data_IF_242846063054
#
_entry.id   IF_242846063054
#
_cell.length_a   1.000
_cell.length_b   1.000
_cell.length_c   1.000
_cell.angle_alpha   90.00
_cell.angle_beta   90.00
_cell.angle_gamma   90.00
#
_symmetry.space_group_name_H-M   'P 1'
#
loop_
_entity.id
_entity.type
_entity.pdbx_description
1 polymer ?
#
# COMPACT_ATOMS: atom_id res chain seq x y z
N UNK A 1 -18.06 21.51 -2.21
CA UNK A 1 -17.43 21.46 -0.71
C UNK A 1 -16.70 22.84 -0.94
N UNK A 2 -16.60 23.83 -0.33
CA UNK A 2 -15.81 25.28 -0.47
C UNK A 2 -14.45 25.17 -0.43
N UNK A 3 -13.72 26.59 -1.32
CA UNK A 3 -12.75 27.08 -1.24
C UNK A 3 -11.94 26.57 0.22
N UNK A 4 -12.34 27.25 1.19
CA UNK A 4 -12.28 27.34 2.73
C UNK A 4 -11.95 25.32 2.93
N UNK A 5 -11.92 24.55 2.49
CA UNK A 5 -11.77 23.10 3.18
C UNK A 5 -10.53 22.76 1.99
N UNK A 6 -10.72 23.22 0.66
CA UNK A 6 -8.82 23.36 0.15
C UNK A 6 -8.21 24.31 0.73
N UNK A 7 -8.77 24.94 1.24
CA UNK A 7 -7.62 25.90 1.55
C UNK A 7 -7.01 25.58 2.86
N UNK A 8 -7.27 24.89 4.12
CA UNK A 8 -7.34 24.10 5.02
C UNK A 8 -6.41 23.31 5.06
N UNK A 9 -7.01 22.36 3.84
CA UNK A 9 -5.87 21.52 3.61
C UNK A 9 -4.41 21.60 3.31
N UNK A 10 -4.37 22.71 2.54
CA UNK A 10 -3.31 22.50 1.81
C UNK A 10 -2.56 23.48 2.67
N UNK A 11 -2.90 24.01 3.63
CA UNK A 11 -2.11 24.60 5.22
C UNK A 11 -2.00 23.43 6.45
N UNK A 12 -2.53 22.25 6.33
CA UNK A 12 -2.27 21.23 6.85
C UNK A 12 -0.74 20.09 5.94
N UNK A 13 -1.16 20.42 4.87
CA UNK A 13 -0.13 19.54 4.21
C UNK A 13 1.82 20.21 4.22
N UNK A 14 1.28 21.49 4.48
CA UNK A 14 2.60 22.34 4.74
C UNK A 14 3.09 21.80 6.08
N UNK A 15 2.37 21.56 7.75
CA UNK A 15 2.66 21.56 8.51
C UNK A 15 2.89 20.20 8.76
N UNK A 16 2.07 19.34 8.64
CA UNK A 16 2.58 17.75 8.08
C UNK A 16 4.08 17.50 7.63
N UNK A 17 4.38 18.45 6.47
CA UNK A 17 5.59 18.29 5.75
C UNK A 17 6.72 19.22 7.32
N UNK A 18 6.40 19.78 7.85
CA UNK A 18 7.26 20.80 8.30
C UNK A 18 7.02 19.70 9.93
N UNK A 19 6.42 19.30 10.38
CA UNK A 19 6.19 17.94 11.92
C UNK A 19 7.04 16.78 11.93
N UNK A 20 6.80 16.32 10.03
CA UNK A 20 7.23 15.07 9.34
C UNK A 20 8.83 15.09 9.64
N UNK A 21 9.44 16.31 9.78
CA UNK A 21 11.02 16.72 9.91
C UNK A 21 11.34 16.54 11.36
N UNK A 22 10.54 17.30 11.80
CA UNK A 22 10.87 17.23 13.53
C UNK A 22 10.66 15.69 14.18
N UNK A 23 9.37 15.53 13.88
CA UNK A 23 9.03 14.18 14.07
C UNK A 23 8.72 12.57 13.15
N UNK A 24 9.64 12.45 12.28
CA UNK A 24 9.44 11.72 11.57
C UNK A 24 9.08 10.29 11.64
N UNK A 25 8.16 9.75 10.76
CA UNK A 25 7.67 8.15 10.94
C UNK A 25 9.30 7.62 11.07
N UNK A 26 9.54 6.31 11.79
CA UNK A 26 10.54 5.70 11.90
C UNK A 26 10.22 4.28 11.44
N UNK A 27 10.30 3.97 10.03
CA UNK A 27 10.00 1.76 10.19
C UNK A 27 10.22 1.11 10.94
N UNK A 28 9.69 0.63 11.94
CA UNK A 28 10.38 -0.39 12.33
C UNK A 28 11.19 -1.69 11.47
N UNK A 29 10.67 -1.81 10.44
CA UNK A 29 11.00 -3.11 9.76
C UNK A 29 12.79 -2.45 9.14
N UNK A 30 13.05 -1.28 8.47
CA UNK A 30 14.27 -0.24 8.38
C UNK A 30 15.39 -0.89 8.86
N UNK A 31 15.70 -1.49 10.43
CA UNK A 31 17.06 -1.42 10.39
C UNK A 31 17.44 -2.70 9.96
N UNK A 32 16.57 -4.02 9.99
CA UNK A 32 17.00 -5.35 9.55
C UNK A 32 17.36 -5.57 7.92
N UNK A 33 17.27 -4.16 6.99
CA UNK A 33 17.56 -4.51 5.88
C UNK A 33 18.60 -3.37 5.20
N UNK A 34 19.39 -3.83 4.41
CA UNK A 34 20.74 -3.43 3.71
C UNK A 34 19.78 -2.29 2.91
N UNK A 35 20.54 -1.02 2.92
CA UNK A 35 20.29 0.44 2.32
C UNK A 35 20.61 0.17 0.53
N UNK A 36 21.59 -0.60 -0.06
CA UNK A 36 21.77 -0.84 -0.88
C UNK A 36 19.89 -1.76 -1.66
N UNK A 37 19.13 -2.41 -0.52
CA UNK A 37 17.97 -3.09 -1.04
C UNK A 37 16.90 -1.49 -1.22
N UNK A 38 16.21 -1.67 -3.14
CA UNK A 38 15.33 -0.65 -3.12
C UNK A 38 13.89 -0.74 -2.46
N UNK A 39 13.91 0.26 -1.44
CA UNK A 39 12.10 0.03 -0.64
C UNK A 39 11.56 0.37 -1.88
N UNK A 40 11.45 0.79 -2.66
CA UNK A 40 10.42 1.38 -3.54
C UNK A 40 10.37 1.40 -4.77
N UNK A 41 9.29 1.41 -6.07
CA UNK A 41 9.40 1.35 -7.05
C UNK A 41 9.77 2.43 -7.95
N UNK A 42 10.26 3.57 -7.73
CA UNK A 42 10.92 4.88 -8.56
C UNK A 42 12.47 4.09 -8.33
N UNK A 43 13.04 4.12 -7.14
CA UNK A 43 14.23 3.68 -6.67
C UNK A 43 14.93 2.48 -7.74
N UNK A 44 13.86 1.56 -7.07
CA UNK A 44 14.01 0.51 -8.01
C UNK A 44 14.32 0.50 -9.70
N UNK A 45 13.65 1.36 -10.51
CA UNK A 45 13.34 1.21 -11.64
C UNK A 45 14.61 2.51 -12.36
N UNK A 46 15.04 2.83 -11.47
CA UNK A 46 16.25 3.65 -11.52
C UNK A 46 17.97 2.58 -11.26
N UNK A 47 17.45 1.89 -10.26
CA UNK A 47 18.49 0.92 -10.38
C UNK A 47 18.94 -0.21 -11.25
N UNK A 48 18.07 -0.79 -11.98
CA UNK A 48 17.88 -1.64 -12.84
C UNK A 48 17.39 -1.44 -14.40
N UNK A 49 17.95 -0.56 -14.63
CA UNK A 49 17.84 0.17 -16.33
C UNK A 49 17.53 -0.50 -17.23
N UNK A 50 18.13 -1.75 -17.20
CA UNK A 50 17.86 -3.13 -18.66
C UNK A 50 16.72 -3.56 -18.18
N UNK A 51 16.08 -3.45 -17.08
CA UNK A 51 14.95 -4.47 -16.68
C UNK A 51 13.50 -3.49 -16.62
N UNK A 52 13.52 -2.26 -16.93
CA UNK A 52 12.23 -1.15 -17.02
C UNK A 52 11.45 -1.13 -17.36
N UNK A 53 11.36 -2.53 -18.99
CA UNK A 53 10.24 -2.62 -19.31
C UNK A 53 9.16 -3.45 -18.14
N UNK A 54 9.48 -4.42 -16.98
CA UNK A 54 8.63 -5.31 -16.38
C UNK A 54 7.94 -4.01 -15.48
N UNK A 55 7.88 -2.51 -15.51
CA UNK A 55 7.11 -1.42 -14.71
C UNK A 55 6.17 -0.96 -16.09
N UNK A 56 5.89 -1.62 -17.27
CA UNK A 56 5.18 -1.28 -18.63
C UNK A 56 3.97 -2.39 -18.43
N UNK A 57 2.63 -1.87 -17.58
CA UNK A 57 1.91 -3.24 -17.72
C UNK A 57 1.46 -3.39 -18.87
N UNK A 58 1.29 -2.57 -19.49
CA UNK A 58 0.76 -2.91 -20.84
C UNK A 58 1.97 -4.08 -21.82
N UNK A 59 3.11 -3.88 -21.24
CA UNK A 59 4.15 -4.96 -21.77
C UNK A 59 3.95 -5.91 -21.10
N UNK A 60 3.74 -5.91 -19.64
CA UNK A 60 3.50 -7.09 -18.82
C UNK A 60 2.40 -8.27 -19.73
N UNK A 61 1.27 -7.46 -19.97
CA UNK A 61 -0.11 -8.23 -20.05
C UNK A 61 0.11 -8.83 -21.68
N UNK A 62 0.79 -8.30 -22.63
CA UNK A 62 1.10 -8.83 -23.81
C UNK A 62 2.14 -9.55 -23.79
N UNK A 63 2.97 -9.71 -22.82
CA UNK A 63 4.10 -10.88 -23.00
C UNK A 63 3.47 -12.06 -22.05
N UNK A 64 2.23 -12.04 -22.00
CA UNK A 64 1.45 -13.34 -21.78
C UNK A 64 0.50 -13.68 -22.59
N UNK A 65 0.45 -13.08 -23.73
CA UNK A 65 -0.75 -13.03 -24.70
C UNK A 65 -2.22 -12.80 -24.52
N UNK A 66 -2.01 -11.69 -23.42
CA UNK A 66 -3.23 -11.64 -22.56
C UNK A 66 -3.76 -10.43 -23.54
N UNK A 67 -5.32 -10.09 -23.72
CA UNK A 67 -5.83 -9.00 -24.47
C UNK A 67 -6.09 -7.82 -23.61
N UNK A 68 -4.91 -6.81 -24.33
CA UNK A 68 -4.99 -5.02 -23.48
C UNK A 68 -3.84 -4.11 -24.39
N UNK A 69 -4.38 -3.46 -24.21
CA UNK A 69 -3.89 -1.90 -24.98
C UNK A 69 -3.84 -0.68 -24.65
N UNK A 70 -3.31 0.10 -25.19
CA UNK A 70 -3.63 1.89 -24.78
C UNK A 70 -4.59 2.28 -24.60
N UNK A 71 -5.33 3.53 -23.69
CA UNK A 71 -6.41 3.64 -23.63
C UNK A 71 -7.52 4.52 -24.48
N UNK A 72 -6.12 5.02 -24.87
CA UNK A 72 -6.47 5.95 -26.25
C UNK A 72 -6.70 5.68 -27.89
N UNK A 73 -6.13 4.25 -27.45
CA UNK A 73 -6.46 2.84 -28.88
C UNK A 73 -7.83 2.76 -28.94
N UNK A 74 -9.19 3.12 -28.07
CA UNK A 74 -10.33 2.49 -28.05
C UNK A 74 -11.10 3.25 -28.08
N UNK A 75 -10.48 4.62 -28.19
CA UNK A 75 -11.39 5.57 -28.94
C UNK A 75 -12.07 6.13 -29.99
N UNK A 76 -13.25 5.99 -30.17
CA UNK A 76 -14.98 5.90 -31.70
C UNK A 76 -14.17 3.54 -31.60
N UNK A 77 -13.78 3.14 -30.64
CA UNK A 77 -13.87 1.72 -31.02
C UNK A 77 -14.55 1.03 -29.23
N UNK A 78 -15.09 1.60 -28.48
CA UNK A 78 -15.29 1.14 -27.45
C UNK A 78 -16.65 0.43 -27.63
N UNK A 79 -17.38 0.11 -28.34
CA UNK A 79 -18.33 -0.86 -28.98
C UNK A 79 -17.60 -2.39 -29.82
N UNK A 80 -16.22 -2.33 -29.55
CA UNK A 80 -15.59 -3.29 -30.80
C UNK A 80 -15.06 -4.07 -29.54
N UNK A 81 -15.20 -4.16 -28.23
CA UNK A 81 -14.23 -4.45 -26.99
C UNK A 81 -15.65 -5.28 -26.15
N UNK A 82 -15.03 -6.62 -25.67
CA UNK A 82 -15.83 -7.32 -24.87
C UNK A 82 -15.54 -7.14 -23.27
N UNK A 83 -16.96 -7.18 -23.00
CA UNK A 83 -16.34 -5.77 -20.95
C UNK A 83 -16.86 -7.43 -20.43
N UNK A 84 -16.46 -7.29 -19.25
CA UNK A 84 -15.87 -6.25 -18.76
C UNK A 84 -14.65 -5.98 -18.64
N UNK A 85 -13.59 -4.68 -18.97
CA UNK A 85 -12.41 -4.85 -19.08
C UNK A 85 -11.82 -3.81 -17.86
N UNK A 86 -10.52 -3.53 -17.44
CA UNK A 86 -10.11 -2.97 -16.50
C UNK A 86 -8.94 -2.09 -17.10
N UNK A 87 -9.31 -0.79 -16.27
CA UNK A 87 -8.33 0.26 -16.81
C UNK A 87 -7.24 0.73 -15.59
N UNK A 88 -6.54 0.88 -15.35
CA UNK A 88 -5.64 1.20 -14.79
C UNK A 88 -4.15 2.28 -15.67
N UNK A 89 -3.42 3.45 -14.77
CA UNK A 89 -2.31 3.37 -15.03
C UNK A 89 -1.07 2.69 -15.49
N UNK A 90 -0.78 2.26 -16.95
CA UNK A 90 0.12 2.20 -17.55
C UNK A 90 1.54 1.52 -16.58
N UNK A 91 2.26 2.98 -16.05
CA UNK A 91 3.76 2.51 -15.31
C UNK A 91 3.84 2.75 -14.02
N UNK A 92 4.10 1.18 -13.66
CA UNK A 92 3.93 0.68 -12.37
C UNK A 92 4.88 1.50 -11.31
N UNK A 93 5.81 1.86 -11.99
CA UNK A 93 6.87 2.88 -10.81
C UNK A 93 6.15 4.38 -10.82
N UNK A 94 4.88 4.81 -11.05
CA UNK A 94 4.50 5.96 -11.20
C UNK A 94 3.42 5.60 -10.44
N UNK A 95 2.60 4.69 -10.32
CA UNK A 95 1.62 4.46 -9.84
C UNK A 95 1.16 3.88 -8.72
N UNK A 96 0.95 4.15 -7.50
CA UNK A 96 0.99 3.67 -6.31
C UNK A 96 -0.87 2.92 -5.73
N UNK A 97 -0.42 2.10 -4.97
CA UNK A 97 -2.05 1.36 -4.10
C UNK A 97 -3.53 1.57 -5.03
N UNK A 98 -3.43 0.88 -6.49
CA UNK A 98 -4.69 0.71 -7.01
C UNK A 98 -5.04 2.50 -7.28
N UNK A 99 -4.71 3.56 -7.49
CA UNK A 99 -4.98 4.58 -7.61
C UNK A 99 -5.34 4.73 -9.21
N UNK A 100 -6.17 5.05 -9.48
CA UNK A 100 -7.09 5.40 -10.73
C UNK A 100 -6.97 3.67 -11.71
N UNK A 101 -7.74 2.88 -10.75
CA UNK A 101 -7.75 1.67 -11.42
C UNK A 101 -9.42 1.33 -11.25
N UNK A 102 -10.12 0.99 -12.51
CA UNK A 102 -11.89 0.83 -12.94
C UNK A 102 -11.83 -0.27 -13.49
N UNK A 103 -12.89 -0.78 -13.07
CA UNK A 103 -13.72 -2.28 -13.54
C UNK A 103 -14.01 -1.45 -14.54
N UNK A 104 -14.56 -1.33 -15.66
CA UNK A 104 -15.51 -1.02 -16.76
C UNK A 104 -16.74 -2.19 -17.00
N UNK A 105 -17.51 -1.97 -17.46
CA UNK A 105 -19.07 -2.74 -17.60
C UNK A 105 -19.59 -2.46 -18.74
N UNK A 106 -19.14 -1.42 -19.17
CA UNK A 106 -19.71 -0.71 -20.91
C UNK A 106 -19.17 0.01 -21.89
N UNK A 107 -19.61 0.30 -22.93
CA UNK A 107 -18.86 1.53 -23.62
C UNK A 107 -19.48 2.72 -23.07
N UNK A 108 -20.58 2.98 -22.16
CA UNK A 108 -20.87 4.25 -21.83
C UNK A 108 -20.12 4.33 -20.46
N UNK A 109 -20.09 3.56 -19.80
CA UNK A 109 -18.77 3.77 -18.44
C UNK A 109 -17.59 3.86 -18.84
N UNK A 110 -16.86 3.85 -20.45
CA UNK A 110 -15.30 3.61 -20.83
C UNK A 110 -15.34 5.48 -20.90
N UNK A 111 -16.36 6.21 -21.96
CA UNK A 111 -16.67 7.13 -22.04
C UNK A 111 -16.02 8.13 -21.16
N UNK A 112 -16.62 7.84 -19.90
CA UNK A 112 -15.55 8.76 -18.91
C UNK A 112 -14.50 8.93 -18.34
N UNK A 113 -13.63 7.74 -18.79
CA UNK A 113 -12.30 7.61 -18.73
C UNK A 113 -11.47 8.02 -19.78
N UNK A 114 -12.07 8.68 -21.02
CA UNK A 114 -11.42 8.55 -22.34
C UNK A 114 -10.14 9.75 -21.81
N UNK A 115 -10.24 10.38 -21.11
CA UNK A 115 -9.35 11.93 -21.20
C UNK A 115 -8.21 11.35 -19.93
N UNK A 116 -8.34 10.26 -19.52
CA UNK A 116 -6.69 10.09 -18.37
C UNK A 116 -5.97 9.44 -19.67
N UNK A 117 -4.91 10.30 -19.38
CA UNK A 117 -3.35 10.60 -20.23
C UNK A 117 -2.71 8.81 -19.09
N UNK A 118 -2.18 8.27 -20.14
CA UNK A 118 -0.68 7.47 -19.77
C UNK A 118 -1.50 5.92 -19.26
N UNK A 119 -2.82 5.98 -19.60
CA UNK A 119 -3.75 4.60 -19.24
C UNK A 119 -3.82 3.59 -20.19
N UNK A 120 -3.47 2.25 -19.30
CA UNK A 120 -3.77 1.32 -20.03
C UNK A 120 -5.70 0.25 -20.02
N UNK A 121 -5.77 -0.37 -21.05
CA UNK A 121 -7.12 -1.14 -20.66
C UNK A 121 -6.40 -2.95 -20.56
N UNK A 122 -6.76 -3.93 -20.43
CA UNK A 122 -7.09 -5.12 -20.34
C UNK A 122 -8.22 -5.80 -20.21
N UNK A 123 -8.61 -7.15 -20.30
CA UNK A 123 -9.53 -7.63 -19.68
C UNK A 123 -9.47 -8.24 -18.24
N UNK A 124 -10.93 -8.20 -18.08
CA UNK A 124 -11.02 -8.30 -16.59
C UNK A 124 -10.19 -9.32 -15.68
N UNK A 125 -10.12 -9.81 -14.82
CA UNK A 125 -9.61 -11.15 -14.13
C UNK A 125 -10.71 -11.01 -13.28
N UNK A 126 -11.46 -11.65 -13.30
CA UNK A 126 -12.27 -12.25 -11.91
C UNK A 126 -11.82 -13.42 -11.28
N UNK A 127 -10.55 -13.32 -10.34
CA UNK A 127 -10.18 -14.07 -9.82
C UNK A 127 -9.42 -13.67 -8.47
N UNK A 128 -9.16 -14.79 -7.96
CA UNK A 128 -8.88 -14.04 -6.35
C UNK A 128 -6.87 -13.37 -6.66
N UNK A 129 -6.49 -12.69 -5.69
CA UNK A 129 -5.21 -12.27 -6.23
C UNK A 129 -4.42 -12.81 -5.08
N UNK A 130 -3.10 -13.13 -5.18
CA UNK A 130 -1.71 -13.61 -5.09
C UNK A 130 -0.92 -12.63 -5.35
N UNK A 131 0.38 -13.34 -4.57
CA UNK A 131 2.12 -12.29 -5.20
C UNK A 131 2.67 -13.11 -4.55
N UNK A 132 3.64 -13.16 -5.51
CA UNK A 132 5.15 -13.53 -4.63
C UNK A 132 6.19 -12.51 -5.18
N UNK A 133 7.30 -13.10 -4.31
CA UNK A 133 8.45 -11.83 -4.22
C UNK A 133 9.23 -13.39 -4.58
N UNK A 134 10.13 -13.23 -5.96
CA UNK A 134 11.01 -13.92 -6.25
C UNK A 134 12.34 -13.04 -5.93
N UNK A 135 13.33 -14.05 -5.46
CA UNK A 135 14.60 -13.92 -5.03
C UNK A 135 15.23 -14.43 -5.95
N UNK A 136 16.18 -13.47 -7.22
CA UNK A 136 17.33 -14.29 -8.87
C UNK A 136 18.30 -13.92 -8.28
N UNK A 137 19.61 -14.75 -8.16
CA UNK A 137 21.24 -14.24 -8.46
C UNK A 137 21.04 -14.89 -9.96
N UNK A 138 21.78 -14.04 -10.87
CA UNK A 138 21.64 -14.37 -11.84
C UNK A 138 20.89 -14.88 -13.07
N UNK A 139 19.59 -14.37 -12.92
CA UNK A 139 18.61 -14.87 -13.53
C UNK A 139 17.88 -15.85 -12.95
N UNK A 140 18.36 -17.00 -12.05
CA UNK A 140 17.72 -18.25 -11.24
C UNK A 140 17.52 -17.93 -9.86
N UNK A 141 16.40 -18.27 -9.85
CA UNK A 141 14.95 -18.49 -8.57
C UNK A 141 16.18 -19.07 -7.08
N UNK A 142 16.50 -18.61 -6.26
CA UNK A 142 17.07 -18.83 -5.49
C UNK A 142 16.44 -19.48 -4.13
N UNK A 143 15.16 -18.37 -4.11
CA UNK A 143 14.23 -18.18 -3.41
C UNK A 143 12.70 -17.88 -3.93
N UNK A 144 12.08 -18.05 -2.91
CA UNK A 144 10.35 -17.06 -3.33
C UNK A 144 9.75 -17.45 -1.71
N UNK A 145 9.18 -16.01 -1.23
CA UNK A 145 7.91 -15.70 -0.74
C UNK A 145 6.59 -15.58 -1.72
N UNK A 146 5.63 -16.27 -1.31
CA UNK A 146 4.09 -16.27 -1.58
C UNK A 146 3.04 -15.72 -0.63
N UNK A 147 2.53 -14.66 -1.10
CA UNK A 147 1.28 -14.27 -0.23
C UNK A 147 0.32 -14.57 -0.75
N UNK A 148 -0.92 -14.94 -0.10
CA UNK A 148 -2.44 -15.58 -0.62
C UNK A 148 -3.10 -14.27 0.04
N UNK A 149 -3.99 -14.16 -0.42
CA UNK A 149 -4.75 -12.65 -0.45
C UNK A 149 -6.45 -13.13 0.23
N UNK A 150 -6.61 -12.58 0.59
CA UNK A 150 -8.27 -12.64 1.45
C UNK A 150 -9.09 -12.57 0.07
N UNK A 151 -10.14 -13.68 0.31
CA UNK A 151 -10.85 -13.46 -1.10
C UNK A 151 -11.83 -12.26 -1.09
N UNK A 152 -11.23 -11.05 -0.30
CA UNK A 152 -12.11 -9.87 -0.19
C UNK A 152 -12.16 -9.18 -1.73
N UNK A 153 -13.11 -9.39 -2.57
CA UNK A 153 -13.46 -8.75 -4.12
C UNK A 153 -13.74 -7.26 -4.34
N UNK A 154 -13.67 -6.42 -3.16
CA UNK A 154 -14.07 -4.87 -3.71
C UNK A 154 -13.28 -4.74 -4.54
N UNK A 155 -12.21 -5.00 -5.01
CA UNK A 155 -11.32 -4.54 -5.85
C UNK A 155 -10.15 -4.25 -6.02
N UNK A 156 -9.68 -3.76 -4.29
CA UNK A 156 -8.30 -2.81 -4.26
C UNK A 156 -8.23 -3.33 -2.78
N UNK A 157 -8.28 -3.65 -2.34
CA UNK A 157 -7.87 -3.97 -0.73
C UNK A 157 -8.38 -4.99 0.09
N UNK A 158 -7.03 -6.24 0.16
CA UNK A 158 -7.17 -7.36 1.12
C UNK A 158 -7.59 -7.13 2.39
N UNK A 159 -8.20 -7.93 3.25
CA UNK A 159 -8.29 -8.14 4.68
C UNK A 159 -7.43 -8.35 5.08
N UNK A 160 -6.54 -9.48 4.92
CA UNK A 160 -5.73 -10.14 5.63
C UNK A 160 -4.83 -10.61 4.02
N UNK A 161 -3.46 -11.35 4.73
CA UNK A 161 -2.74 -12.08 3.59
C UNK A 161 -1.89 -13.16 4.46
N UNK A 162 -2.15 -14.46 3.76
CA UNK A 162 -1.33 -15.29 4.42
C UNK A 162 -0.12 -15.86 3.79
N UNK A 163 1.03 -15.69 4.74
CA UNK A 163 2.54 -16.38 4.45
C UNK A 163 3.00 -17.18 5.07
N UNK A 164 3.37 -18.11 3.87
CA UNK A 164 4.06 -19.73 4.38
C UNK A 164 5.27 -19.80 3.73
N UNK A 165 6.52 -20.69 3.94
CA UNK A 165 7.34 -20.69 2.86
C UNK A 165 7.08 -21.94 2.28
N UNK A 166 5.68 -23.21 2.81
CA UNK A 166 5.12 -23.89 1.57
C UNK A 166 4.19 -23.06 0.26
N UNK A 167 3.74 -21.86 0.47
CA UNK A 167 3.22 -21.71 -0.61
C UNK A 167 3.85 -21.67 -1.94
N UNK A 168 3.42 -21.67 -3.15
CA UNK A 168 3.92 -21.72 -3.88
C UNK A 168 2.82 -20.59 -5.32
N UNK A 169 3.24 -20.07 -6.04
CA UNK A 169 2.84 -19.41 -7.10
C UNK A 169 2.32 -20.35 -8.22
N UNK A 170 1.35 -20.40 -9.02
CA UNK A 170 0.81 -20.87 -10.14
C UNK A 170 2.33 -21.29 -11.28
N UNK A 171 2.45 -22.02 -11.91
CA UNK A 171 3.46 -22.89 -12.27
C UNK A 171 3.89 -21.54 -13.56
N UNK A 172 3.68 -21.21 -14.20
CA UNK A 172 3.33 -20.20 -15.37
C UNK A 172 3.81 -19.26 -15.07
N UNK A 173 3.52 -18.37 -13.66
CA UNK A 173 4.43 -17.39 -13.32
C UNK A 173 5.98 -17.46 -12.77
N UNK A 174 6.58 -18.63 -12.31
CA UNK A 174 7.45 -18.93 -12.63
C UNK A 174 8.34 -19.38 -13.52
N UNK A 175 7.23 -19.61 -15.01
CA UNK A 175 8.00 -19.94 -15.98
C UNK A 175 8.37 -18.46 -16.58
N UNK A 176 7.44 -17.80 -16.43
CA UNK A 176 7.59 -16.11 -17.13
C UNK A 176 8.34 -15.74 -16.72
N UNK A 177 8.88 -15.45 -14.81
CA UNK A 177 10.23 -15.34 -14.37
C UNK A 177 11.93 -16.02 -15.17
N UNK A 178 11.51 -17.26 -15.61
CA UNK A 178 12.71 -17.80 -16.28
C UNK A 178 12.61 -17.69 -17.33
N UNK A 179 11.83 -16.66 -17.82
CA UNK A 179 11.65 -16.18 -19.55
C UNK A 179 12.19 -14.99 -19.97
N UNK A 180 11.72 -14.00 -18.63
CA UNK A 180 11.84 -12.70 -19.14
C UNK A 180 13.04 -11.63 -18.30
N UNK A 181 13.38 -12.99 -17.31
CA UNK A 181 14.47 -12.36 -15.87
C UNK A 181 15.57 -12.88 -16.20
N UNK A 182 16.05 -13.29 -17.08
CA UNK A 182 17.03 -13.61 -17.81
C UNK A 182 18.42 -12.77 -16.64
N UNK A 183 19.32 -13.45 -16.37
CA UNK A 183 20.74 -12.59 -16.16
C UNK A 183 20.51 -11.31 -14.50
N UNK A 184 19.25 -11.55 -14.40
CA UNK A 184 18.77 -10.58 -13.44
C UNK A 184 19.43 -10.89 -11.84
N UNK A 185 19.43 -10.56 -10.97
CA UNK A 185 20.16 -10.18 -9.68
C UNK A 185 19.49 -9.32 -9.03
N UNK A 186 18.62 -10.12 -7.64
CA UNK A 186 17.51 -9.02 -7.09
C UNK A 186 16.36 -9.45 -6.52
N UNK A 187 15.51 -8.88 -6.59
CA UNK A 187 14.27 -9.08 -6.60
C UNK A 187 12.84 -8.76 -7.37
N UNK A 188 12.61 -9.71 -7.53
CA UNK A 188 10.91 -9.57 -8.42
C UNK A 188 9.48 -9.90 -7.85
N UNK A 189 9.01 -8.68 -7.62
CA UNK A 189 7.37 -8.93 -7.23
C UNK A 189 6.66 -8.83 -8.22
N UNK A 190 5.83 -10.19 -8.11
CA UNK A 190 4.90 -10.26 -8.69
C UNK A 190 3.91 -10.71 -8.29
N UNK A 191 2.67 -9.51 -8.88
CA UNK A 191 1.19 -9.87 -8.37
C UNK A 191 0.43 -10.42 -9.77
N UNK A 192 -0.66 -11.26 -9.45
CA UNK A 192 -1.49 -12.04 -10.30
C UNK A 192 -2.83 -12.26 -10.11
N UNK A 193 -3.79 -12.58 -10.46
CA UNK A 193 -4.91 -13.57 -10.48
C UNK A 193 -5.11 -14.49 -11.39
N UNK A 194 -5.81 -15.44 -10.41
CA UNK A 194 -5.37 -17.27 -10.82
C UNK A 194 -3.95 -16.84 -11.53
N UNK A 195 -3.42 -17.28 -12.56
CA UNK A 195 -2.44 -17.12 -13.11
C UNK A 195 -1.91 -16.32 -13.73
N UNK A 196 -2.73 -15.15 -14.16
CA UNK A 196 -2.32 -14.11 -14.92
C UNK A 196 -1.97 -12.92 -14.24
N UNK A 197 -0.60 -12.59 -14.69
CA UNK A 197 0.13 -11.36 -14.14
C UNK A 197 -0.72 -10.40 -14.00
N UNK A 198 -0.71 -9.34 -13.23
CA UNK A 198 -1.34 -7.96 -13.39
C UNK A 198 -0.37 -7.03 -13.32
N UNK A 199 0.80 -6.77 -12.04
CA UNK A 199 1.85 -5.89 -11.74
C UNK A 199 3.27 -6.81 -11.82
N UNK A 200 4.09 -5.87 -12.18
CA UNK A 200 5.77 -6.76 -11.85
C UNK A 200 6.46 -5.29 -11.34
N UNK A 201 6.88 -5.33 -9.94
CA UNK A 201 8.06 -4.76 -9.62
C UNK A 201 9.16 -5.68 -8.93
N UNK A 202 10.59 -4.04 -9.14
CA UNK A 202 11.56 -4.56 -9.28
C UNK A 202 12.17 -4.67 -7.02
N UNK A 203 11.57 -4.60 -6.43
CA UNK A 203 11.69 -4.89 -4.89
C UNK A 203 10.91 -5.59 -4.10
N UNK A 204 10.75 -5.68 -2.90
CA UNK A 204 10.49 -6.63 -2.02
C UNK A 204 8.63 -6.17 -1.68
N UNK A 205 7.59 -7.03 -1.52
CA UNK A 205 6.03 -6.40 -1.22
C UNK A 205 6.58 -5.83 -0.06
N UNK A 206 5.73 -5.00 0.16
CA UNK A 206 6.13 -3.85 1.30
C UNK A 206 6.90 -3.45 1.52
N UNK A 207 7.71 -3.16 0.79
CA UNK A 207 9.58 -2.52 1.13
C UNK A 207 10.20 -3.70 2.11
N UNK A 208 9.80 -4.60 2.15
CA UNK A 208 10.31 -6.10 2.63
C UNK A 208 10.19 -5.88 4.58
N UNK A 209 8.77 -5.08 4.51
CA UNK A 209 8.22 -5.45 5.89
C UNK A 209 7.51 -6.90 6.18
N UNK A 210 7.35 -7.33 5.42
CA UNK A 210 6.83 -9.20 5.49
C UNK A 210 7.79 -9.97 5.71
N UNK A 211 8.97 -9.62 4.20
CA UNK A 211 9.95 -10.35 4.85
C UNK A 211 11.18 -10.49 6.48
N UNK A 212 11.09 -9.61 7.04
CA UNK A 212 11.44 -8.85 8.39
C UNK A 212 10.35 -9.51 9.27
N UNK A 213 9.19 -9.60 8.82
CA UNK A 213 8.09 -10.35 9.92
C UNK A 213 8.36 -12.29 9.65
N UNK A 214 8.89 -12.81 8.78
CA UNK A 214 9.27 -13.70 8.98
C UNK A 214 9.96 -14.34 10.06
N UNK A 215 10.87 -13.53 11.04
CA UNK A 215 11.75 -13.38 12.30
C UNK A 215 12.98 -14.82 11.69
N UNK A 216 12.94 -14.74 10.32
CA UNK A 216 13.98 -15.67 10.08
C UNK A 216 15.26 -15.05 10.09
N UNK A 217 16.16 -14.62 10.49
CA UNK A 217 17.43 -14.03 10.41
C UNK A 217 18.18 -14.48 9.47
N UNK A 218 18.23 -15.59 9.31
CA UNK A 218 19.39 -16.60 7.62
C UNK A 218 18.69 -15.93 6.63
N UNK A 219 17.44 -16.41 6.90
CA UNK A 219 16.56 -15.92 5.67
C UNK A 219 17.29 -14.21 5.32
N UNK A 220 16.89 -13.30 6.36
CA UNK A 220 17.23 -11.91 5.51
C UNK A 220 18.32 -11.55 5.35
N UNK A 221 19.53 -12.22 5.87
CA UNK A 221 20.82 -11.82 5.91
C UNK A 221 21.27 -12.73 3.82
N UNK A 222 20.58 -13.52 4.22
CA UNK A 222 20.67 -14.25 2.83
C UNK A 222 19.96 -13.10 1.89
N UNK A 223 19.31 -12.73 1.83
CA UNK A 223 18.60 -11.52 1.00
C UNK A 223 19.24 -10.33 0.75
N UNK A 224 19.75 -9.46 2.30
CA UNK A 224 20.60 -8.44 2.08
C UNK A 224 21.89 -9.16 1.21
N UNK A 225 22.29 -10.79 1.49
CA UNK A 225 23.58 -10.59 0.53
C UNK A 225 23.36 -10.36 -0.62
N UNK A 226 22.31 -10.70 -1.58
CA UNK A 226 22.08 -10.63 -2.84
C UNK A 226 21.70 -9.33 -3.28
N UNK A 227 21.83 -7.97 -2.55
CA UNK A 227 21.70 -6.84 -3.00
C UNK A 227 23.05 -5.94 -2.72
N UNK A 228 24.01 -6.68 -1.28
CA UNK A 228 25.04 -6.41 -0.94
C UNK A 228 26.51 -7.03 -1.33
N UNK A 229 26.44 -8.49 -2.05
CA UNK A 229 27.53 -8.74 -2.60
C UNK A 229 27.00 -10.06 -3.86
N UNK A 230 25.61 -9.74 -4.43
CA UNK A 230 25.78 -10.49 -5.38
C UNK A 230 25.64 -12.23 -5.30
N UNK A 231 25.33 -12.90 -3.71
CA UNK A 231 26.20 -13.43 -3.26
C UNK A 231 24.26 -14.24 -2.46
N UNK A 232 24.39 -15.85 -3.11
CA UNK A 232 23.08 -16.18 -2.12
C UNK A 232 23.89 -17.54 -1.14
N UNK A 233 23.90 -17.71 -0.39
CA UNK A 233 24.53 -18.56 0.99
C UNK A 233 23.55 -20.17 0.76
N UNK A 234 24.07 -20.96 0.36
CA UNK A 234 22.92 -22.50 -0.32
C UNK A 234 23.64 -23.15 0.88
N UNK A 235 24.51 -22.94 1.91
CA UNK A 235 24.41 -23.90 3.13
C UNK A 235 23.43 -23.97 4.24
N UNK A 236 22.58 -22.73 4.03
CA UNK A 236 21.44 -22.28 5.10
C UNK A 236 20.45 -22.55 4.33
N UNK A 237 20.26 -23.17 3.15
CA UNK A 237 18.95 -23.72 2.10
C UNK A 237 17.35 -23.93 3.19
N UNK A 238 18.47 -25.42 3.86
CA UNK A 238 17.79 -25.95 5.04
C UNK A 238 17.36 -25.17 6.38
N UNK A 239 17.58 -23.64 6.59
CA UNK A 239 17.31 -23.22 7.59
C UNK A 239 16.34 -21.96 7.10
N UNK A 240 16.12 -21.86 5.84
CA UNK A 240 15.40 -20.14 5.51
C UNK A 240 13.84 -20.72 6.04
N UNK A 241 13.17 -21.93 6.40
CA UNK A 241 11.69 -21.69 6.29
C UNK A 241 11.62 -21.20 8.16
N UNK A 242 10.15 -20.29 7.59
CA UNK A 242 10.02 -19.96 8.81
C UNK A 242 8.56 -20.12 9.18
N UNK A 243 7.85 -19.96 10.65
CA UNK A 243 6.54 -20.19 10.87
C UNK A 243 5.43 -19.22 10.20
N UNK A 244 4.15 -19.64 9.24
CA UNK A 244 3.32 -19.07 8.53
C UNK A 244 2.79 -18.47 9.45
N UNK A 245 2.28 -17.44 8.58
CA UNK A 245 1.66 -16.17 9.92
C UNK A 245 0.93 -15.57 8.44
N UNK A 246 -0.39 -14.70 9.16
CA UNK A 246 -1.60 -14.00 8.54
C UNK A 246 -0.56 -12.57 8.69
N UNK A 247 -1.15 -11.35 7.66
CA UNK A 247 -0.89 -10.09 7.78
C UNK A 247 -2.57 -9.18 8.07
N UNK A 248 -2.44 -8.89 9.28
CA UNK A 248 -4.48 -8.34 9.04
C UNK A 248 -4.05 -6.69 8.68
N UNK A 249 -5.29 -6.39 7.84
CA UNK A 249 -5.20 -4.55 8.09
C UNK A 249 -6.84 -4.40 8.77
N UNK A 250 -6.22 -3.11 9.29
CA UNK A 250 -7.46 -2.41 9.95
C UNK A 250 -8.16 -1.49 9.62
N UNK A 251 -9.33 -0.98 9.53
CA UNK A 251 -9.98 -0.10 8.40
C UNK A 251 -10.92 1.09 9.67
N UNK A 252 -11.06 2.29 8.47
CA UNK A 252 -11.93 2.86 9.59
C UNK A 252 -12.34 4.20 8.50
N UNK A 253 -13.69 4.36 8.73
CA UNK A 253 -14.63 4.86 7.54
C UNK A 253 -14.75 6.57 7.97
N UNK A 254 -13.91 6.77 8.93
CA UNK A 254 -14.08 8.19 9.90
C UNK A 254 -12.72 8.51 9.26
N UNK A 255 -12.48 10.27 9.21
CA UNK A 255 -11.65 10.42 9.05
C UNK A 255 -10.51 10.89 10.29
N UNK A 256 -9.40 10.22 10.34
CA UNK A 256 -8.56 10.27 11.11
C UNK A 256 -7.84 11.66 11.65
N UNK A 257 -8.50 11.86 12.87
CA UNK A 257 -8.20 13.12 13.93
C UNK A 257 -7.02 12.81 14.87
N UNK A 258 -7.16 11.50 15.33
CA UNK A 258 -6.12 10.67 16.73
C UNK A 258 -5.39 9.30 16.00
N UNK A 259 -4.58 9.43 16.12
CA UNK A 259 -3.88 8.01 16.27
C UNK A 259 -3.04 7.54 17.57
N UNK A 260 -3.69 6.09 17.34
CA UNK A 260 -2.68 5.82 18.90
C UNK A 260 -1.43 5.94 19.13
N UNK A 261 -0.92 6.26 20.46
CA UNK A 261 0.46 6.44 20.91
C UNK A 261 0.72 5.49 20.94
N UNK A 262 2.20 5.47 20.29
CA UNK A 262 3.29 3.97 20.07
C UNK A 262 3.21 3.58 21.30
N UNK A 263 2.80 3.17 22.22
CA UNK A 263 3.14 2.65 23.88
C UNK A 263 1.66 1.69 23.86
N UNK A 264 0.86 2.63 23.71
CA UNK A 264 -0.87 2.01 23.65
C UNK A 264 -0.75 0.59 22.40
N UNK A 265 -0.22 1.28 21.28
CA UNK A 265 -0.32 0.34 20.45
C UNK A 265 0.59 -1.16 20.12
N UNK A 266 1.63 -1.12 20.93
CA UNK A 266 2.74 -1.64 21.34
C UNK A 266 2.37 -2.62 22.81
N UNK A 267 1.66 -2.14 23.79
CA UNK A 267 0.99 -3.18 24.36
C UNK A 267 -0.31 -3.69 23.73
N UNK A 268 -1.49 -3.10 22.74
CA UNK A 268 -1.82 -3.79 22.61
C UNK A 268 -1.60 -4.80 21.78
N UNK A 269 -0.43 -4.77 20.34
CA UNK A 269 -0.29 -6.27 19.66
C UNK A 269 0.33 -6.89 20.38
N UNK A 270 1.20 -6.45 21.35
CA UNK A 270 1.83 -8.03 22.41
C UNK A 270 1.18 -8.28 23.24
N UNK A 271 -0.43 -7.81 24.01
CA UNK A 271 -1.11 -8.62 24.57
C UNK A 271 -1.56 -9.31 23.92
N UNK A 272 -1.95 -9.27 22.52
CA UNK A 272 -2.96 -9.85 21.57
C UNK A 272 -2.67 -10.72 20.74
N UNK A 273 -1.28 -10.69 19.64
CA UNK A 273 -0.88 -10.90 18.76
C UNK A 273 0.57 -12.15 19.61
N UNK A 274 1.04 -13.06 18.34
CA UNK A 274 2.24 -13.89 18.71
C UNK A 274 3.36 -13.51 18.20
N UNK A 275 3.03 -12.45 17.07
CA UNK A 275 4.19 -11.24 16.93
C UNK A 275 4.44 -9.72 17.12
N UNK A 276 5.17 -9.31 17.48
CA UNK A 276 5.12 -7.84 17.47
C UNK A 276 5.10 -6.85 16.74
N UNK A 277 5.27 -7.19 15.40
CA UNK A 277 5.70 -6.18 14.27
C UNK A 277 4.17 -5.86 14.06
N UNK A 278 4.14 -4.74 13.63
CA UNK A 278 2.93 -3.68 13.12
C UNK A 278 3.08 -2.56 12.22
N UNK A 279 2.65 -1.72 11.66
CA UNK A 279 2.86 -0.46 10.74
C UNK A 279 1.48 0.19 10.77
N UNK A 280 1.64 1.35 10.82
CA UNK A 280 0.59 2.46 10.36
C UNK A 280 0.71 2.46 9.02
N UNK A 281 -0.57 1.87 8.22
CA UNK A 281 -0.42 1.83 6.59
C UNK A 281 -2.00 2.81 6.37
N UNK A 282 -1.28 3.66 6.40
CA UNK A 282 -2.84 4.57 5.30
C UNK A 282 -2.62 4.40 4.57
N UNK A 283 -3.81 4.36 3.90
CA UNK A 283 -3.93 3.99 2.07
C UNK A 283 -5.76 3.91 1.95
N UNK A 284 -6.17 4.57 0.94
CA UNK A 284 -7.40 4.38 0.71
C UNK A 284 -8.48 2.93 0.20
N UNK A 285 -9.17 2.84 0.62
CA UNK A 285 -10.03 1.18 0.88
C UNK A 285 -11.51 1.00 0.28
N UNK A 286 -11.47 2.32 -1.18
CA UNK A 286 -12.86 2.90 -1.49
C UNK A 286 -14.01 2.56 -0.35
N UNK A 287 -15.11 1.71 -0.50
CA UNK A 287 -16.07 1.42 0.50
C UNK A 287 -15.72 1.22 1.86
N UNK A 288 -14.93 0.70 1.88
CA UNK A 288 -14.09 0.28 3.70
C UNK A 288 -13.52 1.53 4.32
N UNK A 289 -13.25 3.03 3.66
CA UNK A 289 -12.71 4.29 4.26
C UNK A 289 -11.45 3.80 3.67
N UNK A 290 -10.57 3.72 4.98
CA UNK A 290 -9.26 4.00 4.99
C UNK A 290 -8.59 2.66 5.49
N UNK A 291 -7.41 1.90 5.47
CA UNK A 291 -6.35 1.64 5.74
C UNK A 291 -5.56 2.16 7.06
N UNK A 292 -5.69 2.03 8.66
CA UNK A 292 -4.98 2.73 9.22
C UNK A 292 -3.98 1.80 10.10
N UNK A 293 -3.90 0.66 10.05
CA UNK A 293 -3.02 -0.07 10.40
C UNK A 293 -2.72 -1.37 10.03
N UNK A 294 -1.50 -2.12 9.98
CA UNK A 294 -1.83 -3.60 9.71
C UNK A 294 -0.71 -4.23 10.87
N UNK A 295 -1.16 -5.30 10.75
CA UNK A 295 -0.41 -6.16 12.05
C UNK A 295 -0.02 -7.85 11.68
N UNK A 296 0.51 -8.66 12.46
CA UNK A 296 0.93 -9.85 11.97
C UNK A 296 0.49 -10.38 13.24
N UNK A 297 -0.65 -11.91 12.84
CA UNK A 297 0.06 -13.03 13.83
C UNK A 297 -0.28 -14.27 13.24
N UNK A 298 0.41 -15.64 13.76
CA UNK A 298 0.31 -17.05 13.26
C UNK A 298 -1.17 -17.61 13.85
N UNK A 299 -1.82 -17.05 14.03
CA UNK A 299 -2.95 -17.98 14.31
C UNK A 299 -4.36 -16.76 13.67
N UNK A 300 -5.13 -17.28 12.70
CA UNK A 300 -5.87 -16.51 12.10
C UNK A 300 -7.08 -15.94 12.72
N UNK A 301 -7.70 -16.99 13.88
CA UNK A 301 -8.85 -16.87 14.38
C UNK A 301 -8.58 -15.17 15.40
N UNK A 302 -7.15 -15.56 16.18
CA UNK A 302 -6.80 -14.66 17.35
C UNK A 302 -6.73 -13.50 16.42
N UNK A 303 -5.84 -13.16 15.31
CA UNK A 303 -5.63 -12.21 14.56
C UNK A 303 -7.05 -11.45 14.27
N UNK A 304 -8.33 -12.22 13.74
CA UNK A 304 -9.41 -11.36 13.04
C UNK A 304 -10.05 -10.81 14.43
N UNK A 305 -10.32 -11.61 15.60
CA UNK A 305 -10.27 -11.09 16.96
C UNK A 305 -9.79 -9.74 17.60
N UNK A 306 -8.31 -9.48 17.39
CA UNK A 306 -7.43 -8.47 17.47
C UNK A 306 -7.59 -7.54 16.67
N UNK A 307 -7.69 -7.43 15.12
CA UNK A 307 -8.73 -6.74 13.85
C UNK A 307 -9.61 -5.92 14.90
N UNK A 308 -10.95 -6.65 15.23
CA UNK A 308 -12.29 -6.20 15.64
C UNK A 308 -11.87 -5.20 16.64
N UNK A 309 -11.16 -5.51 17.53
CA UNK A 309 -11.15 -4.67 18.63
C UNK A 309 -10.52 -3.85 18.37
N UNK A 310 -9.06 -3.90 17.88
CA UNK A 310 -8.81 -2.20 17.53
C UNK A 310 -9.19 -1.27 17.03
N UNK A 311 -10.02 -2.11 15.87
CA UNK A 311 -11.06 -1.35 14.69
C UNK A 311 -11.90 -0.57 15.86
N UNK A 312 -12.32 -1.37 16.72
CA UNK A 312 -13.53 -0.72 17.45
C UNK A 312 -12.98 -0.01 18.48
N UNK A 313 -11.66 0.12 19.11
CA UNK A 313 -11.48 0.91 19.93
C UNK A 313 -10.69 2.29 19.71
N UNK A 314 -10.27 2.11 18.00
CA UNK A 314 -10.02 3.12 17.02
C UNK A 314 -10.93 3.87 16.84
N UNK A 315 -12.05 3.46 16.48
CA UNK A 315 -13.56 4.02 16.04
C UNK A 315 -14.04 5.05 17.41
N UNK A 316 -14.28 3.61 18.49
CA UNK A 316 -14.22 4.99 19.68
C UNK A 316 -13.50 5.92 20.07
N UNK A 317 -12.10 6.14 19.91
CA UNK A 317 -11.36 7.15 19.99
C UNK A 317 -11.40 8.26 19.21
N UNK A 318 -11.64 7.57 18.33
CA UNK A 318 -12.19 9.18 17.10
C UNK A 318 -13.15 9.37 17.92
N UNK A 319 -14.44 9.47 17.66
CA UNK A 319 -15.30 9.18 18.16
C UNK A 319 -15.34 10.53 19.52
N UNK A 320 -14.90 10.06 20.18
CA UNK A 320 -14.76 10.57 21.43
C UNK A 320 -13.68 11.92 21.18
N UNK A 321 -13.16 11.92 19.90
CA UNK A 321 -12.20 13.13 19.70
C UNK A 321 -12.97 14.20 19.12
N UNK A 322 -13.65 13.81 18.17
CA UNK A 322 -14.85 14.62 17.25
C UNK A 322 -15.95 15.45 18.76
N UNK A 323 -16.19 14.67 19.71
CA UNK A 323 -17.06 14.99 20.89
C UNK A 323 -16.42 16.04 21.45
N UNK A 324 -15.50 15.80 21.65
CA UNK A 324 -14.32 16.70 22.74
C UNK A 324 -14.02 18.22 21.71
N UNK A 325 -13.43 17.56 20.82
CA UNK A 325 -13.62 19.03 19.83
C UNK A 325 -14.36 19.81 19.41
N UNK A 326 -15.90 19.28 19.27
CA UNK A 326 -17.04 20.18 19.12
C UNK A 326 -17.48 20.69 20.83
N UNK A 327 -17.30 20.01 21.31
CA UNK A 327 -17.32 20.73 23.01
C UNK A 327 -16.79 21.53 23.32
N UNK A 328 -15.22 21.63 23.04
CA UNK A 328 -14.07 22.57 22.92
C UNK A 328 -15.14 23.76 22.39
N UNK A 329 -15.38 23.83 21.05
CA UNK A 329 -15.55 24.82 20.19
C UNK A 329 -16.87 25.33 20.68
N UNK A 330 -17.79 24.69 21.15
CA UNK A 330 -19.22 25.15 21.65
C UNK A 330 -18.93 25.65 23.07
N UNK A 331 -17.58 25.71 24.16
CA UNK A 331 -17.60 26.39 25.00
C UNK A 331 -16.88 27.40 25.07
N UNK A 332 -15.91 27.92 24.04
CA UNK A 332 -14.83 28.16 23.91
C UNK A 332 -15.47 29.75 22.99
N UNK A 333 -16.37 29.63 22.24
CA UNK A 333 -17.17 30.82 21.89
C UNK A 333 -17.66 31.66 22.15
N UNK A 334 -19.06 31.30 23.58
CA UNK A 334 -19.43 32.08 24.22
C UNK A 334 -18.41 32.98 25.50
N UNK A 335 -17.39 31.89 25.98
CA UNK A 335 -16.94 32.15 27.10
C UNK A 335 -16.17 33.41 26.86
N UNK A 336 -14.89 33.53 25.77
CA UNK A 336 -14.38 34.76 25.20
C UNK A 336 -14.72 35.71 24.57
N UNK A 337 -15.84 35.65 24.02
CA UNK A 337 -16.67 36.80 23.27
C UNK A 337 -15.57 36.47 22.09
N UNK A 338 -15.23 35.78 21.18
CA UNK A 338 -14.38 35.19 20.41
C UNK A 338 -15.21 35.53 19.05
N UNK A 339 -14.52 36.42 18.29
CA UNK A 339 -14.48 36.60 16.61
C UNK A 339 -14.55 35.10 16.14
N UNK A 340 -15.69 34.41 15.42
CA UNK A 340 -15.29 33.00 14.62
C UNK A 340 -14.13 32.84 13.78
N UNK A 341 -13.26 34.00 13.44
CA UNK A 341 -11.98 33.61 12.64
C UNK A 341 -10.76 33.65 14.36
N UNK A 342 -11.18 33.59 15.13
CA UNK A 342 -10.19 32.95 16.12
C UNK A 342 -10.38 31.81 16.52
N UNK A 343 -11.56 31.04 16.61
CA UNK A 343 -12.35 30.33 17.03
C UNK A 343 -11.53 29.40 15.79
N UNK A 344 -11.99 29.55 14.67
CA UNK A 344 -11.55 28.63 13.77
C UNK A 344 -9.93 28.19 13.78
N UNK A 345 -9.15 29.48 14.18
CA UNK A 345 -7.85 29.25 14.11
C UNK A 345 -7.20 28.24 15.28
N UNK A 346 -7.82 28.98 17.04
CA UNK A 346 -8.00 27.84 18.07
C UNK A 346 -8.46 25.95 17.78
N UNK A 347 -9.43 25.92 16.56
CA UNK A 347 -9.94 24.75 16.20
C UNK A 347 -8.57 24.13 15.69
N UNK A 348 -7.98 24.34 14.69
CA UNK A 348 -6.87 24.27 13.47
C UNK A 348 -5.71 24.22 14.65
N UNK A 349 -5.48 25.15 15.45
CA UNK A 349 -4.60 24.59 16.44
C UNK A 349 -4.29 23.42 16.98
N UNK A 350 -5.26 23.34 17.49
CA UNK A 350 -5.89 22.30 18.67
C UNK A 350 -5.81 20.65 17.78
N UNK A 351 -6.53 20.80 16.84
CA UNK A 351 -6.23 19.56 15.23
C UNK A 351 -4.71 19.54 15.60
N UNK A 352 -4.22 20.47 14.56
CA UNK A 352 -2.61 20.24 14.75
C UNK A 352 -1.98 19.86 15.90
N UNK A 353 -2.11 20.61 17.33
CA UNK A 353 -1.23 19.90 18.06
C UNK A 353 -1.53 18.32 18.94
N UNK A 354 -2.82 18.07 18.39
CA UNK A 354 -3.60 16.45 18.55
C UNK A 354 -2.48 15.61 17.55
N UNK A 355 -2.69 16.10 16.08
CA UNK A 355 -1.20 15.32 15.58
C UNK A 355 0.04 15.48 15.95
N UNK A 356 0.91 16.66 16.38
CA UNK A 356 2.08 16.89 16.77
C UNK A 356 1.99 15.75 17.80
N UNK A 357 1.23 15.94 19.06
CA UNK A 357 1.47 15.12 20.06
C UNK A 357 1.28 13.33 19.80
N UNK A 358 1.15 12.89 18.88
CA UNK A 358 1.34 11.37 18.27
C UNK A 358 2.38 11.31 17.33
N UNK A 359 3.54 10.37 17.86
CA UNK A 359 4.60 10.05 17.18
C UNK A 359 4.51 10.11 15.57
N UNK A 360 2.98 9.94 14.98
CA UNK A 360 2.92 9.72 13.53
C UNK A 360 1.82 10.95 13.25
N UNK A 361 1.47 11.79 14.22
CA UNK A 361 0.48 12.49 13.97
C UNK A 361 0.87 13.57 12.70
N UNK A 362 2.20 14.03 12.71
CA UNK A 362 2.95 14.59 11.46
C UNK A 362 2.90 13.77 10.02
N UNK A 363 2.29 12.48 10.18
CA UNK A 363 2.65 11.60 9.34
C UNK A 363 2.26 12.57 7.58
N UNK A 364 3.41 13.08 6.89
CA UNK A 364 3.16 13.44 5.44
C UNK A 364 1.87 12.12 4.31
N UNK A 365 2.10 10.45 4.57
CA UNK A 365 1.40 9.71 3.91
C UNK A 365 0.14 9.44 4.50
N UNK A 366 0.13 9.76 6.03
CA UNK A 366 -1.61 10.07 6.08
C UNK A 366 -2.53 11.31 5.73
N UNK A 367 -1.73 12.17 5.75
CA UNK A 367 -2.26 13.27 4.93
C UNK A 367 -2.61 13.42 2.99
N UNK A 368 -2.27 12.45 2.88
CA UNK A 368 -2.31 11.93 1.50
C UNK A 368 -3.60 11.26 1.37
N UNK A 369 -3.23 10.18 2.41
CA UNK A 369 -4.62 9.24 2.46
C UNK A 369 -5.85 9.64 2.90
N UNK A 370 -5.60 10.66 3.59
CA UNK A 370 -7.14 11.31 4.34
C UNK A 370 -7.31 12.17 2.87
N UNK A 371 -6.39 12.98 2.24
CA UNK A 371 -7.06 13.87 1.22
C UNK A 371 -7.64 12.83 0.12
N UNK A 372 -7.12 11.66 -0.31
CA UNK A 372 -7.71 10.80 -1.18
C UNK A 372 -9.05 10.03 -0.95
N UNK A 373 -9.13 9.87 0.56
CA UNK A 373 -10.72 8.84 0.69
C UNK A 373 -11.61 10.68 1.10
N UNK A 374 -11.14 11.58 1.86
CA UNK A 374 -12.29 12.47 1.70
C UNK A 374 -12.53 12.80 0.30
N UNK A 375 -11.52 13.00 -0.50
CA UNK A 375 -12.05 13.71 -2.00
C UNK A 375 -12.12 13.12 -3.15
N UNK A 376 -11.98 11.55 -3.34
CA UNK A 376 -11.70 11.11 -4.45
C UNK A 376 -10.36 10.98 -5.19
N UNK A 377 -10.56 9.83 -5.48
CA UNK A 377 -8.64 10.25 -6.67
C UNK A 377 -9.26 10.90 -7.40
N UNK A 378 -8.89 12.33 -7.73
CA UNK A 378 -9.21 12.76 -9.04
C UNK A 378 -8.77 12.38 -10.26
N UNK A 379 -8.92 12.92 -11.61
CA UNK A 379 -8.49 11.85 -12.95
C UNK A 379 -6.79 12.22 -12.89
N UNK A 380 -6.43 12.90 -12.42
CA UNK A 380 -5.07 13.44 -13.11
C UNK A 380 -4.24 12.80 -12.01
N UNK A 381 -2.97 11.73 -12.57
CA UNK A 381 -1.81 11.77 -12.05
C UNK A 381 -1.07 12.99 -12.54
N UNK A 382 -0.73 13.91 -11.53
CA UNK A 382 0.22 14.87 -12.20
C UNK A 382 1.60 13.71 -11.86
N UNK A 383 2.48 13.99 -12.51
CA UNK A 383 3.76 13.51 -12.30
C UNK A 383 4.71 13.97 -10.49
N UNK A 384 4.15 14.96 -10.34
CA UNK A 384 4.38 15.49 -8.48
C UNK A 384 4.17 15.21 -7.83
N UNK A 385 3.03 14.17 -7.62
CA UNK A 385 2.42 13.43 -7.01
C UNK A 385 3.27 11.71 -6.67
N UNK A 386 4.05 11.44 -7.46
CA UNK A 386 4.31 10.33 -7.43
C UNK A 386 6.22 9.95 -7.13
N UNK A 387 6.63 11.19 -6.67
CA UNK A 387 8.17 11.37 -6.76
C UNK A 387 8.86 11.97 -5.41
N UNK A 388 7.61 10.75 -4.12
CA UNK A 388 7.65 10.15 -2.70
C UNK A 388 8.05 8.96 -1.78
#
# INVERSE_FOLDING_TARGET
MSAIFKYLLTYEESWCKLMSYFNPYIDPFKFHLTSNMPVFDGRAYERYPDYKYVYDKLWVVKSQGLLGGKLEDLKGRENKITYPIFIKPRWGHLSASSKNCFKIKSADELSKYMEYEDMMWSEFIDANEGMTDFILLNGRIVHQITYIYSEKQNGFTDDWKYISPKSKPPTNITEWINNHMKKFTGVVNVQYRDAKIIEVGLRLARGGAYLVSTENGDLIKNINNIFDKQFWDFSLQNKLDFKPFYVFKCFTTLPIIYIFPQHILDYLIRSHTSRPFYEYYFEPAGKDGMVFLQFMDDDFNRGMKTKEKIQTLFTFTQVIMYILLLTAFILLVPFFQLKWKNVLIILIVLILLTRYLNPIGANYNLYKAQKQFIFGGGPNIKKEDIDE
#
